data_IF_396257782684
#
_entry.id   IF_396257782684
#
_cell.length_a   1.000
_cell.length_b   1.000
_cell.length_c   1.000
_cell.angle_alpha   90.00
_cell.angle_beta   90.00
_cell.angle_gamma   90.00
#
_symmetry.space_group_name_H-M   'P 1'
#
loop_
_entity.id
_entity.type
_entity.pdbx_description
1 polymer ?
#
# COMPACT_ATOMS: atom_id res chain seq x y z
N UNK A 1 -3.74 -35.92 69.90
CA UNK A 1 -4.47 -35.44 69.67
C UNK A 1 -3.86 -34.22 68.53
N UNK A 2 -4.38 -34.36 67.39
CA UNK A 2 -5.64 -33.25 67.12
C UNK A 2 -4.71 -32.05 66.72
N UNK A 3 -4.33 -31.24 65.48
CA UNK A 3 -5.02 -30.97 64.45
C UNK A 3 -4.53 -30.15 63.42
N UNK A 4 -4.70 -30.68 62.09
CA UNK A 4 -4.78 -30.03 60.99
C UNK A 4 -3.73 -29.11 60.22
N UNK A 5 -3.16 -29.81 59.21
CA UNK A 5 -2.43 -29.43 58.01
C UNK A 5 -3.09 -28.49 57.40
N UNK A 6 -2.00 -26.85 57.38
CA UNK A 6 -2.13 -26.30 56.30
C UNK A 6 -1.80 -26.30 55.19
N UNK A 7 -2.39 -26.89 53.89
CA UNK A 7 -1.65 -27.04 52.14
C UNK A 7 -2.04 -25.14 51.88
N UNK A 8 -0.74 -24.26 52.12
CA UNK A 8 -0.44 -23.52 51.17
C UNK A 8 -0.80 -23.65 49.80
N UNK A 9 -1.84 -22.94 49.25
CA UNK A 9 -2.08 -23.17 47.50
C UNK A 9 -1.52 -21.81 47.25
N UNK A 10 -0.28 -22.04 46.79
CA UNK A 10 0.16 -21.14 46.12
C UNK A 10 -0.71 -20.55 44.91
N UNK A 11 -1.91 -19.52 44.70
CA UNK A 11 -2.63 -19.32 44.04
C UNK A 11 -1.71 -18.27 43.33
N UNK A 12 -1.30 -18.25 42.05
CA UNK A 12 -0.45 -17.20 41.66
C UNK A 12 -1.70 -16.61 41.02
N UNK A 13 -2.11 -15.40 40.94
CA UNK A 13 -2.57 -14.28 40.85
C UNK A 13 -2.19 -13.98 39.30
N UNK A 14 -2.03 -14.73 38.36
CA UNK A 14 -1.76 -13.66 36.93
C UNK A 14 -2.87 -12.82 37.12
N UNK A 15 -2.77 -11.86 37.32
CA UNK A 15 -3.52 -10.48 37.02
C UNK A 15 -3.30 -10.29 35.51
N UNK A 16 -4.04 -10.78 34.63
CA UNK A 16 -3.92 -10.51 33.15
C UNK A 16 -4.89 -8.49 33.48
N UNK A 17 -3.45 -8.11 33.46
CA UNK A 17 -3.45 -6.26 32.97
C UNK A 17 -4.19 -6.32 31.63
N UNK A 18 -5.10 -7.20 31.60
CA UNK A 18 -6.28 -6.60 30.21
C UNK A 18 -7.28 -5.03 31.06
N UNK A 19 -6.17 -4.12 30.45
CA UNK A 19 -6.99 -2.60 30.38
C UNK A 19 -5.70 -1.83 29.45
N UNK A 20 -5.69 -2.37 28.55
CA UNK A 20 -5.32 -1.14 26.91
C UNK A 20 -6.93 -1.43 26.29
N UNK A 21 -8.19 -1.36 26.95
CA UNK A 21 -9.16 -0.68 25.82
C UNK A 21 -8.43 1.19 25.80
N UNK A 22 -8.00 1.22 24.45
CA UNK A 22 -7.66 2.36 23.87
C UNK A 22 -9.18 2.78 24.02
N UNK A 23 -9.49 3.69 24.38
CA UNK A 23 -10.43 4.44 24.44
C UNK A 23 -10.23 5.40 23.07
N UNK A 24 -10.69 5.34 22.22
CA UNK A 24 -10.95 6.42 20.70
C UNK A 24 -11.39 7.37 21.90
N UNK A 25 -10.60 8.25 21.94
CA UNK A 25 -10.40 9.81 22.24
C UNK A 25 -11.39 10.37 21.23
N UNK A 26 -12.50 11.17 21.74
CA UNK A 26 -13.12 11.98 20.48
C UNK A 26 -12.28 12.88 19.79
N UNK A 27 -11.37 12.49 18.94
CA UNK A 27 -11.15 13.30 18.06
C UNK A 27 -12.07 14.35 17.30
N UNK A 28 -11.74 15.51 16.64
CA UNK A 28 -11.87 16.28 15.39
C UNK A 28 -12.25 15.53 14.53
N UNK A 29 -13.32 15.81 13.07
CA UNK A 29 -13.90 15.21 12.29
C UNK A 29 -12.92 14.85 11.53
N UNK A 30 -11.88 16.47 11.54
CA UNK A 30 -10.45 15.57 10.58
C UNK A 30 -9.65 14.49 11.16
N UNK A 31 -9.38 14.90 12.83
CA UNK A 31 -7.96 13.75 13.27
C UNK A 31 -9.07 12.03 13.17
N UNK A 32 -10.60 11.60 12.61
CA UNK A 32 -11.29 10.63 12.36
C UNK A 32 -11.04 10.00 11.36
N UNK A 33 -10.77 11.54 10.41
CA UNK A 33 -10.41 11.06 8.82
C UNK A 33 -8.98 10.42 8.53
N UNK A 34 -7.83 11.01 9.09
CA UNK A 34 -6.57 10.69 9.38
C UNK A 34 -6.46 9.09 9.81
N UNK A 35 -7.28 8.98 11.08
CA UNK A 35 -7.28 7.69 11.91
C UNK A 35 -7.49 6.43 10.90
N UNK A 36 -8.77 6.83 10.09
CA UNK A 36 -9.18 5.94 9.07
C UNK A 36 -8.06 5.85 8.14
N UNK A 37 -7.16 6.45 7.00
CA UNK A 37 -5.84 6.27 6.70
C UNK A 37 -5.28 5.48 7.34
N UNK A 38 -4.76 5.71 8.71
CA UNK A 38 -3.83 4.70 9.27
C UNK A 38 -4.49 3.57 8.94
N UNK A 39 -5.29 3.24 9.77
CA UNK A 39 -6.36 1.67 9.83
C UNK A 39 -6.22 1.42 8.13
N UNK A 40 -6.33 1.72 7.24
CA UNK A 40 -6.50 1.42 5.99
C UNK A 40 -4.65 1.13 5.55
N UNK A 41 -3.77 1.73 5.85
CA UNK A 41 -2.10 1.31 5.82
C UNK A 41 -2.16 0.05 6.53
N UNK A 42 -2.26 -0.44 7.39
CA UNK A 42 -2.33 -1.52 7.74
C UNK A 42 -3.24 -2.14 7.83
N UNK A 43 -3.95 -2.44 6.87
CA UNK A 43 -4.91 -3.32 6.33
C UNK A 43 -4.22 -3.53 4.92
N UNK A 44 -4.08 -2.88 4.60
CA UNK A 44 -3.45 -2.98 2.89
C UNK A 44 -1.66 -3.44 3.23
N UNK A 45 -1.17 -3.03 4.42
CA UNK A 45 -0.06 -3.39 4.42
C UNK A 45 0.28 -5.54 5.13
N UNK A 46 -1.39 -6.12 5.59
CA UNK A 46 -1.79 -7.24 6.25
C UNK A 46 -2.09 -8.01 4.83
N UNK A 47 -2.67 -7.22 3.89
CA UNK A 47 -3.35 -8.01 2.64
C UNK A 47 -2.03 -8.03 1.40
N UNK A 48 -1.13 -7.20 1.56
CA UNK A 48 -0.33 -7.07 0.40
C UNK A 48 0.92 -8.62 1.30
N UNK A 49 0.83 -8.56 2.67
CA UNK A 49 2.10 -9.81 2.59
C UNK A 49 1.17 -11.49 2.75
N UNK A 50 0.01 -11.10 2.71
CA UNK A 50 -0.83 -12.27 2.47
C UNK A 50 -0.87 -13.22 0.39
N UNK A 51 -0.41 -11.35 -0.03
CA UNK A 51 -0.75 -11.38 -1.53
C UNK A 51 0.63 -12.67 -1.99
N UNK A 52 1.76 -11.83 -1.30
CA UNK A 52 3.32 -11.96 -2.03
C UNK A 52 3.09 -13.44 -1.26
N UNK A 53 2.35 -14.44 0.14
CA UNK A 53 2.50 -15.58 0.49
C UNK A 53 2.10 -16.01 -0.83
N UNK A 54 0.15 -15.89 -1.68
CA UNK A 54 -0.56 -16.47 -2.49
C UNK A 54 1.03 -16.78 -3.81
N UNK A 55 1.26 -15.12 -3.85
CA UNK A 55 2.47 -15.22 -5.25
C UNK A 55 3.25 -16.39 -4.98
N UNK A 56 4.19 -16.64 -3.98
CA UNK A 56 5.17 -17.21 -4.16
C UNK A 56 4.40 -18.93 -3.88
N UNK A 57 3.37 -18.94 -3.48
CA UNK A 57 2.67 -20.58 -3.09
C UNK A 57 2.49 -21.13 -5.11
N UNK A 58 1.78 -19.89 -5.79
CA UNK A 58 1.66 -20.88 -7.33
C UNK A 58 2.81 -20.69 -8.14
N UNK A 59 3.86 -19.82 -7.56
CA UNK A 59 5.64 -19.83 -8.40
C UNK A 59 5.86 -21.72 -8.07
N UNK A 60 5.92 -21.33 -7.05
CA UNK A 60 7.11 -22.92 -6.18
C UNK A 60 6.13 -24.03 -6.70
N UNK A 61 5.23 -24.05 -5.43
CA UNK A 61 4.05 -25.01 -5.29
C UNK A 61 3.33 -25.91 -6.12
N UNK A 62 3.05 -24.88 -7.37
CA UNK A 62 2.03 -24.81 -8.24
C UNK A 62 3.42 -25.10 -9.56
N UNK A 63 4.55 -25.24 -9.33
CA UNK A 63 5.71 -24.97 -10.97
C UNK A 63 5.01 -24.37 -12.13
N UNK A 64 4.75 -23.14 -11.43
CA UNK A 64 4.98 -21.90 -12.31
C UNK A 64 6.20 -21.45 -12.52
N UNK A 65 7.00 -21.71 -11.58
CA UNK A 65 8.73 -20.67 -12.09
C UNK A 65 9.33 -21.09 -12.89
N UNK A 66 8.97 -22.27 -13.62
CA UNK A 66 9.56 -22.34 -15.24
C UNK A 66 9.02 -21.42 -16.48
N UNK A 67 8.10 -20.78 -16.07
CA UNK A 67 7.35 -20.46 -16.94
C UNK A 67 8.01 -18.54 -17.42
N UNK A 68 8.36 -18.69 -18.55
CA UNK A 68 9.08 -17.55 -18.57
C UNK A 68 8.13 -15.98 -18.79
N UNK A 69 6.70 -16.23 -18.79
CA UNK A 69 5.75 -14.89 -18.74
C UNK A 69 5.99 -14.70 -17.07
N UNK A 70 5.89 -15.87 -16.64
CA UNK A 70 5.36 -15.85 -14.71
C UNK A 70 6.58 -14.99 -14.16
N UNK A 71 8.36 -15.48 -14.74
CA UNK A 71 9.21 -15.53 -14.44
C UNK A 71 9.88 -13.78 -14.40
N UNK A 72 9.57 -12.98 -15.66
CA UNK A 72 9.38 -11.58 -16.39
C UNK A 72 8.16 -10.60 -14.97
N UNK A 73 6.71 -11.58 -15.18
CA UNK A 73 5.96 -11.02 -14.31
C UNK A 73 6.20 -10.46 -13.17
N UNK A 74 6.97 -11.32 -12.23
CA UNK A 74 7.05 -11.55 -10.85
C UNK A 74 8.67 -10.59 -10.68
N UNK A 75 9.38 -10.70 -11.70
CA UNK A 75 10.75 -10.16 -11.54
C UNK A 75 10.23 -8.42 -11.60
N UNK A 76 9.05 -7.84 -12.63
CA UNK A 76 8.60 -6.64 -13.10
C UNK A 76 8.06 -5.98 -11.36
N UNK A 77 7.57 -6.63 -11.05
CA UNK A 77 6.19 -6.46 -9.74
C UNK A 77 7.26 -6.52 -9.03
N UNK A 78 7.78 -7.38 -8.53
CA UNK A 78 8.99 -7.25 -7.28
C UNK A 78 9.96 -5.95 -7.08
N UNK A 79 10.75 -5.46 -8.31
CA UNK A 79 11.24 -4.39 -8.33
C UNK A 79 10.58 -3.08 -8.57
N UNK A 80 9.13 -2.99 -9.00
CA UNK A 80 7.94 -2.30 -8.60
C UNK A 80 8.06 -2.06 -7.48
N UNK A 81 7.52 -3.01 -6.26
CA UNK A 81 6.96 -2.84 -4.85
C UNK A 81 8.09 -2.94 -4.28
N UNK A 82 9.00 -2.98 -4.77
CA UNK A 82 10.99 -2.29 -3.70
C UNK A 82 10.60 -0.65 -4.00
N UNK A 83 10.56 -0.48 -5.20
CA UNK A 83 10.20 1.03 -5.64
C UNK A 83 9.34 1.93 -4.65
N UNK A 84 8.20 1.41 -4.46
CA UNK A 84 6.94 2.29 -4.12
C UNK A 84 7.64 1.86 -1.96
N UNK A 85 8.14 0.59 -1.76
CA UNK A 85 8.38 0.58 -0.58
C UNK A 85 9.35 1.51 -0.44
N UNK A 86 10.50 2.19 -0.63
CA UNK A 86 11.44 3.06 -0.46
C UNK A 86 11.10 4.69 -1.03
N UNK A 87 9.82 4.56 -1.69
CA UNK A 87 9.20 6.23 -1.99
C UNK A 87 8.32 6.23 -0.66
N UNK A 88 7.81 4.95 -0.24
CA UNK A 88 6.81 5.09 1.17
C UNK A 88 8.00 5.79 2.68
N UNK A 89 9.02 4.97 2.67
CA UNK A 89 10.01 4.74 3.55
C UNK A 89 10.71 6.59 3.69
N UNK A 90 10.81 7.10 2.37
CA UNK A 90 11.68 8.62 2.24
C UNK A 90 10.30 9.22 2.77
N UNK A 91 9.06 9.00 2.24
CA UNK A 91 8.55 10.12 2.72
C UNK A 91 7.76 9.86 4.20
N UNK A 92 8.00 8.79 4.77
CA UNK A 92 7.14 8.95 6.36
C UNK A 92 8.71 8.98 7.26
N UNK A 93 9.87 9.03 7.04
CA UNK A 93 11.10 9.08 7.55
C UNK A 93 11.36 10.80 7.72
N UNK A 94 10.69 11.71 7.14
CA UNK A 94 10.59 13.00 6.48
C UNK A 94 10.12 13.38 8.35
N UNK A 95 8.80 13.23 8.46
CA UNK A 95 8.26 13.65 9.43
C UNK A 95 9.02 12.67 11.05
N UNK A 96 8.95 13.71 12.04
CA UNK A 96 9.54 12.76 13.57
C UNK A 96 7.56 12.49 13.84
N UNK A 97 7.25 11.14 13.53
CA UNK A 97 6.12 10.71 13.96
C UNK A 97 5.53 10.38 14.79
N UNK A 98 4.35 10.94 16.00
CA UNK A 98 4.03 9.67 17.01
C UNK A 98 3.35 8.25 16.39
N UNK A 99 3.77 7.46 16.64
CA UNK A 99 3.34 6.06 15.91
C UNK A 99 1.26 6.05 16.56
N UNK A 100 1.47 6.33 17.49
CA UNK A 100 0.23 6.34 18.53
C UNK A 100 -0.85 7.30 17.85
N UNK A 101 -0.52 8.12 17.12
CA UNK A 101 -1.54 9.24 16.40
C UNK A 101 -1.04 9.27 14.65
N UNK A 102 -2.18 9.30 14.16
CA UNK A 102 -2.07 9.59 12.36
C UNK A 102 -2.45 10.88 12.04
N UNK A 103 -2.75 11.65 13.13
CA UNK A 103 -2.72 13.42 13.07
C UNK A 103 -1.29 13.77 12.96
N UNK A 104 -1.14 15.45 13.08
CA UNK A 104 -0.32 16.13 13.02
C UNK A 104 0.87 16.30 12.18
N UNK A 105 1.75 15.14 12.00
CA UNK A 105 2.77 15.57 10.74
C UNK A 105 2.37 14.57 9.78
N UNK A 106 1.63 13.42 9.94
CA UNK A 106 1.10 13.18 8.68
C UNK A 106 -0.37 13.93 7.89
N UNK A 107 -0.45 14.70 8.59
CA UNK A 107 -1.54 15.51 7.88
C UNK A 107 -1.16 16.62 7.20
N UNK A 108 0.44 17.28 7.22
CA UNK A 108 1.11 17.85 6.62
C UNK A 108 1.29 18.12 4.82
N UNK A 109 0.73 18.31 4.02
CA UNK A 109 0.62 18.73 2.86
C UNK A 109 2.07 18.86 2.28
N UNK A 110 2.99 19.74 3.15
CA UNK A 110 4.35 20.07 2.53
C UNK A 110 5.09 19.02 2.23
N UNK A 111 4.79 18.15 3.14
CA UNK A 111 6.22 17.03 2.77
C UNK A 111 5.76 16.06 1.22
N UNK A 112 4.24 16.29 1.02
CA UNK A 112 4.07 15.61 -0.64
C UNK A 112 4.64 16.39 -1.50
N UNK A 113 3.66 18.07 -0.89
CA UNK A 113 4.50 18.99 -2.13
C UNK A 113 6.18 18.54 -2.67
N UNK A 114 6.43 18.67 -1.13
CA UNK A 114 8.46 18.94 -1.73
C UNK A 114 8.43 17.79 -2.19
N UNK A 115 7.76 16.51 -1.93
CA UNK A 115 8.76 15.98 -2.37
C UNK A 115 8.02 15.32 -4.21
N UNK A 116 7.05 15.75 -4.22
CA UNK A 116 6.76 15.61 -5.57
C UNK A 116 6.91 16.90 -6.71
N UNK A 117 6.68 17.69 -6.23
CA UNK A 117 6.82 19.23 -6.79
C UNK A 117 7.71 19.95 -6.54
N UNK A 118 7.72 21.06 -7.69
CA UNK A 118 8.54 22.11 -7.42
C UNK A 118 7.79 23.04 -8.23
N UNK A 119 6.98 23.94 -7.27
CA UNK A 119 6.23 25.22 -7.51
C UNK A 119 4.59 24.43 -8.08
N UNK A 120 4.71 25.14 -9.50
CA UNK A 120 3.81 24.72 -11.01
C UNK A 120 4.33 23.59 -11.61
N UNK A 121 5.78 23.05 -11.31
CA UNK A 121 6.43 22.00 -12.09
C UNK A 121 6.29 20.62 -11.03
N UNK A 122 6.38 19.52 -11.82
CA UNK A 122 7.34 18.15 -10.65
C UNK A 122 8.55 18.35 -10.62
N UNK A 123 9.03 18.01 -9.55
CA UNK A 123 10.35 17.77 -9.01
C UNK A 123 11.28 16.61 -10.25
N UNK A 124 12.26 16.07 -9.91
CA UNK A 124 12.90 15.05 -10.33
C UNK A 124 12.31 13.27 -9.63
N UNK A 125 11.81 13.59 -8.57
CA UNK A 125 11.45 12.86 -8.04
C UNK A 125 9.76 12.17 -8.05
N UNK A 126 9.11 13.16 -8.56
CA UNK A 126 7.41 13.19 -9.06
C UNK A 126 7.52 12.83 -10.63
N UNK A 127 8.72 13.68 -11.08
CA UNK A 127 8.57 12.69 -12.99
C UNK A 127 9.31 11.50 -12.46
N UNK A 128 10.04 11.24 -11.97
CA UNK A 128 10.51 9.40 -11.80
C UNK A 128 9.46 8.72 -11.05
N UNK A 129 8.33 9.33 -10.66
CA UNK A 129 7.29 8.33 -9.88
C UNK A 129 6.56 7.78 -11.05
N UNK A 130 6.38 9.23 -11.46
CA UNK A 130 5.26 8.41 -13.04
C UNK A 130 6.02 7.72 -13.91
N UNK A 131 7.12 7.90 -14.34
CA UNK A 131 7.58 7.17 -14.86
C UNK A 131 8.16 5.96 -14.91
N UNK A 132 8.32 5.79 -13.97
CA UNK A 132 8.49 4.12 -13.07
C UNK A 132 7.20 3.64 -13.31
N UNK A 133 5.73 3.91 -12.63
CA UNK A 133 4.84 3.78 -12.48
C UNK A 133 4.07 3.38 -14.44
N UNK A 134 4.62 4.08 -15.03
CA UNK A 134 4.27 4.29 -16.64
C UNK A 134 5.11 2.40 -17.46
N UNK A 135 5.98 2.92 -17.01
CA UNK A 135 7.26 2.08 -17.62
C UNK A 135 6.63 0.37 -16.90
N UNK A 136 6.65 0.34 -15.60
CA UNK A 136 5.92 -0.90 -14.99
C UNK A 136 4.67 -1.51 -15.56
N UNK A 137 3.91 -0.53 -15.65
CA UNK A 137 2.41 -0.80 -16.46
C UNK A 137 2.67 -1.43 -17.86
N UNK A 138 3.62 -0.88 -18.74
CA UNK A 138 3.92 -0.73 -20.27
C UNK A 138 4.51 -2.60 -20.48
N UNK A 139 5.03 -2.41 -19.38
CA UNK A 139 6.15 -3.78 -19.39
C UNK A 139 4.92 -5.20 -18.99
N UNK A 140 4.28 -4.54 -18.11
CA UNK A 140 3.37 -6.08 -17.92
C UNK A 140 2.42 -5.98 -18.37
N UNK A 141 1.23 -5.27 -19.25
CA UNK A 141 0.46 -5.34 -20.38
C UNK A 141 1.02 -5.85 -21.42
N UNK A 142 2.25 -6.11 -22.16
CA UNK A 142 2.82 -6.93 -22.69
C UNK A 142 2.71 -8.35 -22.61
N UNK A 143 2.70 -8.42 -21.52
CA UNK A 143 2.43 -10.26 -21.16
C UNK A 143 0.69 -10.69 -20.75
N UNK A 144 0.23 -9.98 -20.19
CA UNK A 144 -1.25 -10.02 -20.33
C UNK A 144 -1.83 -10.45 -21.53
N UNK A 145 -2.44 -11.62 -21.50
CA UNK A 145 -3.57 -11.61 -22.09
C UNK A 145 -5.25 -11.37 -21.86
N UNK A 146 -5.81 -11.42 -21.02
CA UNK A 146 -6.87 -11.37 -20.58
C UNK A 146 -7.61 -9.82 -20.53
N UNK A 147 -8.84 -9.49 -21.12
CA UNK A 147 -8.76 -8.52 -21.30
C UNK A 147 -9.49 -7.88 -20.22
N UNK A 148 -9.92 -8.13 -19.19
CA UNK A 148 -10.43 -7.92 -17.94
C UNK A 148 -9.14 -7.11 -17.35
N UNK A 149 -8.14 -8.05 -17.01
CA UNK A 149 -6.99 -7.94 -16.15
C UNK A 149 -6.53 -6.32 -17.21
N UNK A 150 -6.28 -6.43 -18.45
CA UNK A 150 -5.84 -5.24 -19.48
C UNK A 150 -6.33 -4.25 -18.70
N UNK A 151 -7.96 -4.16 -18.43
CA UNK A 151 -8.30 -2.90 -18.27
C UNK A 151 -8.68 -2.47 -17.12
N UNK A 152 -7.98 -3.37 -15.95
CA UNK A 152 -8.49 -3.04 -14.12
C UNK A 152 -6.69 -2.43 -14.47
N UNK A 153 -5.83 -3.56 -14.56
CA UNK A 153 -4.39 -2.49 -14.69
C UNK A 153 -4.37 -1.50 -15.06
N UNK A 154 -4.73 -1.05 -16.62
CA UNK A 154 -4.92 0.29 -17.15
C UNK A 154 -5.12 1.47 -16.15
N UNK A 155 -6.82 1.13 -15.67
CA UNK A 155 -7.39 2.38 -15.02
C UNK A 155 -6.71 2.32 -13.18
N UNK A 156 -6.10 1.69 -13.14
CA UNK A 156 -5.20 1.26 -11.87
C UNK A 156 -4.12 1.84 -11.64
N UNK A 157 -3.53 1.64 -12.56
CA UNK A 157 -2.04 2.58 -12.97
C UNK A 157 -2.29 3.56 -14.29
N UNK A 158 -3.28 4.48 -14.53
CA UNK A 158 -3.31 5.29 -15.26
C UNK A 158 -2.19 6.58 -14.79
N UNK A 159 -1.18 6.36 -15.06
CA UNK A 159 -0.53 7.45 -15.58
C UNK A 159 -0.09 7.92 -17.06
N UNK A 160 -0.89 9.19 -17.44
CA UNK A 160 -0.10 9.46 -18.83
C UNK A 160 0.12 10.72 -18.72
N UNK A 161 1.45 11.09 -18.40
CA UNK A 161 1.89 12.53 -19.02
C UNK A 161 0.83 13.23 -20.16
N UNK A 162 0.00 12.77 -20.95
CA UNK A 162 -1.02 13.29 -22.03
C UNK A 162 -2.50 12.50 -21.42
N UNK A 163 -2.78 11.57 -20.29
CA UNK A 163 -3.97 11.50 -20.24
C UNK A 163 -4.76 12.03 -19.09
N UNK A 164 -4.89 13.52 -19.02
CA UNK A 164 -5.89 14.49 -17.97
C UNK A 164 -6.81 13.36 -17.65
N UNK A 165 -7.03 13.33 -16.66
CA UNK A 165 -8.08 12.60 -15.41
C UNK A 165 -9.05 13.59 -15.92
N UNK A 166 -10.07 13.35 -16.25
CA UNK A 166 -11.75 14.30 -16.52
C UNK A 166 -12.33 14.35 -15.23
N UNK A 167 -12.18 15.39 -14.24
CA UNK A 167 -12.79 15.67 -13.13
C UNK A 167 -14.40 15.72 -13.11
N UNK A 168 -14.94 15.60 -12.49
CA UNK A 168 -16.49 15.84 -12.23
C UNK A 168 -17.04 17.11 -13.14
N UNK A 169 -16.55 18.39 -12.65
CA UNK A 169 -16.79 19.58 -13.55
C UNK A 169 -15.93 19.38 -15.19
N UNK A 170 -15.48 18.05 -15.55
CA UNK A 170 -15.12 18.48 -16.44
C UNK A 170 -13.77 18.82 -16.91
N UNK A 171 -13.44 19.57 -16.36
CA UNK A 171 -11.51 19.69 -16.03
C UNK A 171 -10.59 18.72 -16.60
N UNK A 172 -9.82 18.72 -17.30
CA UNK A 172 -8.61 18.40 -17.63
C UNK A 172 -7.49 18.16 -16.65
N UNK A 173 -6.85 17.35 -15.62
CA UNK A 173 -5.72 17.33 -14.94
C UNK A 173 -5.33 16.41 -14.74
N UNK A 174 -3.72 16.47 -14.68
CA UNK A 174 -2.83 15.58 -14.56
C UNK A 174 -2.73 14.32 -13.76
N UNK A 175 -2.07 13.16 -13.74
CA UNK A 175 -2.55 12.41 -12.88
C UNK A 175 -1.70 12.58 -11.59
N UNK A 176 -0.53 13.38 -11.63
CA UNK A 176 0.33 13.47 -10.38
C UNK A 176 -0.07 14.56 -9.55
N UNK A 177 -1.11 15.35 -10.33
CA UNK A 177 -1.29 16.51 -9.59
C UNK A 177 -2.84 16.44 -9.03
N UNK A 178 -3.77 15.58 -9.79
CA UNK A 178 -4.84 15.33 -9.07
C UNK A 178 -5.02 14.39 -8.32
N UNK A 179 -3.82 13.27 -7.75
CA UNK A 179 -3.42 12.43 -6.69
C UNK A 179 -2.95 12.42 -5.19
N UNK A 180 -1.92 13.53 -5.73
CA UNK A 180 -0.58 14.01 -4.58
C UNK A 180 -0.44 15.91 -4.50
N UNK A 181 -0.85 16.37 -5.45
CA UNK A 181 -0.66 17.55 -5.50
C UNK A 181 -1.79 18.23 -4.20
N UNK A 182 -1.11 19.01 -3.12
CA UNK A 182 -1.95 19.32 -1.98
C UNK A 182 -2.60 18.38 -1.14
N UNK A 183 -1.95 16.92 -0.91
CA UNK A 183 -2.42 15.93 -0.41
C UNK A 183 -1.93 16.11 0.90
N UNK A 184 -2.64 15.61 2.03
CA UNK A 184 -2.20 15.34 3.61
C UNK A 184 -1.34 13.90 2.85
N UNK A 185 0.07 14.30 3.80
CA UNK A 185 0.80 12.69 3.31
C UNK A 185 0.48 11.84 4.10
N UNK A 186 -0.53 11.06 4.96
CA UNK A 186 -0.89 10.07 5.12
C UNK A 186 -1.60 9.64 4.09
N UNK A 187 -2.46 10.60 3.20
CA UNK A 187 -3.92 10.23 2.47
C UNK A 187 -2.28 9.44 0.81
N UNK A 188 -1.28 10.46 1.26
CA UNK A 188 -0.65 9.61 -0.14
C UNK A 188 0.03 8.55 0.19
N UNK A 189 0.34 8.28 1.40
CA UNK A 189 1.12 7.17 2.42
C UNK A 189 -0.34 5.85 2.03
N UNK A 190 -0.78 6.20 2.21
CA UNK A 190 -2.32 5.06 1.69
C UNK A 190 -2.73 4.78 0.26
N UNK A 191 -2.79 5.85 -0.19
CA UNK A 191 -2.15 5.99 -1.99
C UNK A 191 -1.37 5.01 -2.47
N UNK A 192 -0.18 4.66 -2.15
CA UNK A 192 0.87 3.95 -2.47
C UNK A 192 0.83 2.37 -1.85
N UNK A 193 0.38 2.53 -0.44
CA UNK A 193 -0.01 1.10 -0.13
C UNK A 193 -1.20 0.72 -0.51
N UNK A 194 -2.35 1.15 -1.22
CA UNK A 194 -3.37 1.09 -2.21
C UNK A 194 -3.04 0.60 -3.66
N UNK A 195 -2.21 0.57 -3.50
CA UNK A 195 -1.34 0.92 -5.10
C UNK A 195 -0.44 -0.57 -4.92
N UNK A 196 0.39 -0.81 -3.91
CA UNK A 196 1.18 -2.16 -3.86
C UNK A 196 0.03 -3.42 -3.95
N UNK A 197 -0.73 -3.10 -3.03
CA UNK A 197 -1.81 -3.88 -3.34
C UNK A 197 -2.38 -4.76 -4.41
N UNK A 198 -3.00 -3.47 -5.07
CA UNK A 198 -3.41 -4.01 -6.24
C UNK A 198 -2.76 -3.99 -7.72
N UNK A 199 -1.03 -4.25 -7.44
CA UNK A 199 -0.13 -4.64 -8.29
C UNK A 199 -0.10 -5.96 -8.02
N UNK A 200 0.32 -6.70 -6.80
CA UNK A 200 0.26 -7.38 -6.41
C UNK A 200 -1.16 -8.50 -6.75
N UNK A 201 -1.89 -8.41 -6.58
CA UNK A 201 -3.41 -8.82 -6.81
C UNK A 201 -3.15 -9.18 -8.25
N UNK A 202 -2.72 -8.32 -9.18
CA UNK A 202 -2.76 -8.18 -10.76
C UNK A 202 -1.96 -9.63 -10.77
N UNK A 203 -0.73 -9.49 -10.25
CA UNK A 203 0.36 -10.44 -10.69
C UNK A 203 -0.86 -12.10 -10.26
N UNK A 204 -1.39 -11.95 -9.24
CA UNK A 204 -1.69 -13.22 -8.83
C UNK A 204 -3.30 -13.85 -9.69
N UNK A 205 -3.84 -13.00 -10.10
CA UNK A 205 -4.55 -12.94 -10.73
C UNK A 205 -4.02 -13.43 -12.63
N UNK A 206 -2.69 -12.63 -13.27
CA UNK A 206 -1.88 -13.35 -14.17
C UNK A 206 -1.47 -14.50 -13.99
N UNK A 207 -1.08 -14.95 -12.92
CA UNK A 207 -0.53 -16.33 -12.56
C UNK A 207 -1.77 -17.47 -12.63
N UNK A 208 -2.61 -16.80 -11.74
CA UNK A 208 -4.05 -18.03 -11.98
C UNK A 208 -4.58 -18.00 -13.33
N UNK A 209 -4.03 -17.21 -14.34
CA UNK A 209 -4.65 -17.49 -15.70
C UNK A 209 -3.85 -17.71 -16.28
N UNK A 210 -2.59 -18.23 -16.48
CA UNK A 210 -1.57 -18.97 -16.51
C UNK A 210 -2.11 -20.53 -15.89
N UNK A 211 -1.49 -20.92 -15.13
CA UNK A 211 -2.26 -22.05 -14.58
C UNK A 211 -3.48 -22.67 -15.18
N UNK A 212 -4.62 -21.80 -15.01
CA UNK A 212 -6.29 -22.38 -15.87
C UNK A 212 -5.76 -22.50 -17.42
N UNK A 213 -4.91 -21.94 -18.12
CA UNK A 213 -5.14 -22.03 -19.18
C UNK A 213 -3.48 -23.09 -19.92
N UNK A 214 -2.91 -24.01 -18.77
CA UNK A 214 -2.27 -24.82 -18.89
C UNK A 214 -2.98 -26.51 -19.22
#
# INVERSE_FOLDING_TARGET
MKHILFLLSFVILYSCKTDSKAELKAGSEESFAYDMYGLLIEEFNANNEIMKEQISDILYNKNLIEDNNAKIYDSLTTQYVAYLDNTYSELINHPKTDPSYYGGELSKIEYTNNFFFNGEDYSETGTEFISKMDNYRTEILKLVKDQNLKRRINNMLTTTLDSSIRTRDGQLIKALDYFYKDMPLISVLTRIKNKERSILEFENDFLKNLLINK
#
